data_IF_684896648961
#
_entry.id   IF_684896648961
#
_cell.length_a   1.000
_cell.length_b   1.000
_cell.length_c   1.000
_cell.angle_alpha   90.00
_cell.angle_beta   90.00
_cell.angle_gamma   90.00
#
_symmetry.space_group_name_H-M   'P 1'
#
loop_
_entity.id
_entity.type
_entity.pdbx_description
1 polymer ?
#
# COMPACT_ATOMS: atom_id res chain seq x y z
N UNK A 1 -1.12 13.46 21.13
CA UNK A 1 -2.12 13.61 21.07
C UNK A 1 -1.39 14.72 19.61
N UNK A 2 -2.11 14.40 18.42
CA UNK A 2 -1.37 14.73 18.08
C UNK A 2 -2.19 16.00 17.01
N UNK A 3 -2.09 17.08 16.33
CA UNK A 3 -2.85 18.46 15.67
C UNK A 3 -2.03 18.13 14.04
N UNK A 4 -3.19 17.24 13.28
CA UNK A 4 -2.96 17.79 12.15
C UNK A 4 -3.55 18.49 11.03
N UNK A 5 -3.81 18.55 10.14
CA UNK A 5 -4.52 19.74 9.02
C UNK A 5 -4.17 18.88 8.24
N UNK A 6 -5.52 18.63 7.22
CA UNK A 6 -5.45 17.61 5.92
C UNK A 6 -6.57 18.84 5.14
N UNK A 7 -6.48 19.18 4.27
CA UNK A 7 -7.35 20.24 3.01
C UNK A 7 -8.38 21.11 4.00
N UNK A 8 -7.31 22.26 4.39
CA UNK A 8 -7.47 23.23 5.48
C UNK A 8 -8.34 23.04 6.87
N UNK A 9 -8.42 21.34 6.82
CA UNK A 9 -9.50 21.16 7.67
C UNK A 9 -8.51 20.79 9.12
N UNK A 10 -8.63 21.20 10.26
CA UNK A 10 -7.29 20.98 11.65
C UNK A 10 -8.25 19.56 12.41
N UNK A 11 -7.58 18.30 12.62
CA UNK A 11 -7.79 17.28 13.21
C UNK A 11 -7.51 17.05 14.81
N UNK A 12 -7.93 16.66 15.79
CA UNK A 12 -6.70 16.42 16.64
C UNK A 12 -6.99 14.84 17.02
N UNK A 13 -6.24 13.67 16.52
CA UNK A 13 -6.02 12.76 17.13
C UNK A 13 -5.14 11.90 17.97
N UNK A 14 -5.52 10.90 18.79
CA UNK A 14 -4.57 9.94 19.14
C UNK A 14 -3.23 9.40 18.31
N UNK A 15 -2.10 9.95 18.98
CA UNK A 15 -0.82 9.69 18.84
C UNK A 15 -0.90 7.77 18.67
N UNK A 16 -0.95 6.86 17.26
CA UNK A 16 -0.59 5.59 17.74
C UNK A 16 0.72 4.90 17.36
N UNK A 17 1.43 4.53 18.21
CA UNK A 17 2.97 3.63 17.68
C UNK A 17 2.89 2.83 16.72
N UNK A 18 2.24 3.32 15.59
CA UNK A 18 2.34 2.47 14.64
C UNK A 18 4.17 3.05 14.01
N UNK A 19 4.33 2.03 13.15
CA UNK A 19 5.84 2.29 12.09
C UNK A 19 5.90 3.73 11.46
N UNK A 20 4.60 4.14 11.06
CA UNK A 20 4.67 5.13 10.55
C UNK A 20 3.63 6.14 11.36
N UNK A 21 4.05 7.25 11.18
CA UNK A 21 3.03 8.80 11.93
C UNK A 21 2.14 8.96 11.48
N UNK A 22 0.76 9.38 12.47
CA UNK A 22 -0.34 9.80 11.73
C UNK A 22 -0.05 11.64 11.29
N UNK A 23 1.22 11.96 10.90
CA UNK A 23 1.26 13.07 10.85
C UNK A 23 1.62 12.92 9.31
N UNK A 24 2.34 11.51 8.76
CA UNK A 24 2.79 11.62 7.75
C UNK A 24 1.35 10.51 6.93
N UNK A 25 0.63 10.02 7.38
CA UNK A 25 -0.28 9.71 6.97
C UNK A 25 -1.23 10.48 6.21
N UNK A 26 -1.64 12.00 7.51
CA UNK A 26 -1.92 12.96 6.73
C UNK A 26 -1.42 13.92 5.75
N UNK A 27 -0.40 14.16 5.67
CA UNK A 27 0.38 14.27 4.31
C UNK A 27 0.16 14.30 3.40
N UNK A 28 0.25 12.74 3.31
CA UNK A 28 -0.59 11.90 2.33
C UNK A 28 -1.71 11.86 1.38
N UNK A 29 -2.45 11.92 2.77
CA UNK A 29 -4.15 12.19 2.44
C UNK A 29 -3.84 13.38 1.50
N UNK A 30 -3.70 14.54 2.53
CA UNK A 30 -4.01 16.18 1.96
C UNK A 30 -3.02 16.02 0.49
N UNK A 31 -1.76 15.47 0.29
CA UNK A 31 -1.35 15.64 -1.24
C UNK A 31 -2.50 15.09 -2.59
N UNK A 32 -3.05 14.14 -1.92
CA UNK A 32 -4.11 13.01 -3.21
C UNK A 32 -5.26 14.14 -3.29
N UNK A 33 -5.72 14.42 -1.85
CA UNK A 33 -6.49 15.73 -2.13
C UNK A 33 -6.40 16.92 -3.07
N UNK A 34 -5.25 17.20 -3.07
CA UNK A 34 -4.66 18.57 -3.88
C UNK A 34 -4.68 18.24 -5.04
N UNK A 35 -4.40 17.14 -5.72
CA UNK A 35 -4.06 16.75 -7.10
C UNK A 35 -5.48 16.41 -7.42
N UNK A 36 -6.27 15.93 -6.73
CA UNK A 36 -7.60 15.55 -7.38
C UNK A 36 -8.53 17.01 -7.50
N UNK A 37 -8.30 18.43 -6.29
CA UNK A 37 -8.86 19.08 -6.44
C UNK A 37 -8.37 19.72 -8.32
N UNK A 38 -7.14 19.82 -8.22
CA UNK A 38 -6.33 20.27 -9.54
C UNK A 38 -6.94 19.76 -10.87
N UNK A 39 -7.47 18.28 -10.74
CA UNK A 39 -7.91 17.93 -11.44
C UNK A 39 -9.37 17.92 -12.35
N UNK A 40 -10.02 18.42 -11.03
CA UNK A 40 -11.41 18.64 -10.99
C UNK A 40 -11.97 19.85 -10.17
N UNK A 41 -11.60 20.94 -10.66
CA UNK A 41 -12.05 22.49 -10.40
C UNK A 41 -13.15 22.20 -9.50
N UNK A 42 -14.54 21.91 -10.04
CA UNK A 42 -15.65 21.99 -9.00
C UNK A 42 -16.18 20.86 -8.25
N UNK A 43 -15.50 20.24 -7.94
CA UNK A 43 -16.00 18.78 -6.99
C UNK A 43 -15.84 19.43 -5.76
N UNK A 44 -16.88 18.96 -5.10
CA UNK A 44 -16.90 19.05 -3.15
C UNK A 44 -16.09 18.61 -2.34
N UNK A 45 -15.44 18.78 -1.33
CA UNK A 45 -14.85 18.71 -0.38
C UNK A 45 -14.83 17.45 -0.03
N UNK A 46 -16.01 16.60 -0.09
CA UNK A 46 -16.23 15.63 0.50
C UNK A 46 -16.14 14.36 -0.27
N UNK A 47 -16.43 14.83 -1.54
CA UNK A 47 -16.37 13.61 -3.16
C UNK A 47 -15.17 13.73 -2.77
N UNK A 48 -14.21 14.43 -2.75
CA UNK A 48 -12.70 14.89 -2.73
C UNK A 48 -11.73 14.26 -1.67
N UNK A 49 -12.55 14.20 -0.96
CA UNK A 49 -11.64 12.73 0.71
C UNK A 49 -12.20 11.48 0.35
N UNK A 50 -13.51 11.26 -0.69
CA UNK A 50 -14.17 10.28 -0.85
C UNK A 50 -13.20 9.14 -1.90
N UNK A 51 -12.93 10.37 -2.81
CA UNK A 51 -12.12 9.74 -4.47
C UNK A 51 -10.56 9.86 -3.36
N UNK A 52 -10.29 10.66 -2.67
CA UNK A 52 -8.72 9.73 -2.37
C UNK A 52 -9.01 8.96 -1.68
N UNK A 53 -9.44 8.53 -0.53
CA UNK A 53 -9.59 7.50 -0.04
C UNK A 53 -9.50 5.83 -1.28
N UNK A 54 -10.64 6.23 -2.16
CA UNK A 54 -10.55 4.85 -2.82
C UNK A 54 -9.30 5.10 -3.65
N UNK A 55 -8.18 5.85 -3.89
CA UNK A 55 -6.86 6.12 -4.27
C UNK A 55 -6.44 5.04 -3.82
N UNK A 56 -6.60 5.82 -2.18
CA UNK A 56 -5.10 5.27 -1.52
C UNK A 56 -5.64 3.57 -1.51
N UNK A 57 -7.03 3.49 -1.06
CA UNK A 57 -7.67 1.83 -0.93
C UNK A 57 -6.86 0.83 -2.10
N UNK A 58 -7.38 1.64 -3.36
CA UNK A 58 -6.94 0.79 -4.66
C UNK A 58 -5.31 0.56 -4.41
N UNK A 59 -4.44 1.33 -4.43
CA UNK A 59 -2.85 1.52 -4.64
C UNK A 59 -2.73 0.20 -3.43
N UNK A 60 -2.96 0.13 -2.04
CA UNK A 60 -2.58 -0.72 -1.71
C UNK A 60 -3.61 -1.85 -1.25
N UNK A 61 -4.67 -2.42 -2.21
CA UNK A 61 -5.13 -3.33 -2.56
C UNK A 61 -3.99 -3.80 -3.76
N UNK A 62 -3.31 -3.22 -4.70
CA UNK A 62 -2.71 -3.32 -5.69
C UNK A 62 -1.38 -3.79 -5.06
N UNK A 63 -0.39 -2.77 -4.10
CA UNK A 63 0.86 -3.44 -3.33
C UNK A 63 0.41 -4.82 -2.81
N UNK A 64 -0.88 -5.15 -2.32
CA UNK A 64 -0.58 -6.41 -1.32
C UNK A 64 -1.23 -7.27 -2.29
N UNK A 65 -1.99 -7.08 -3.55
CA UNK A 65 -2.00 -8.32 -4.27
C UNK A 65 -0.47 -8.73 -4.89
N UNK A 66 0.44 -7.72 -5.77
CA UNK A 66 1.67 -7.61 -6.23
C UNK A 66 2.38 -8.60 -5.12
N UNK A 67 2.60 -8.23 -3.83
CA UNK A 67 3.47 -8.86 -2.71
C UNK A 67 3.03 -10.56 -2.91
N UNK A 68 1.93 -10.44 -2.56
CA UNK A 68 1.12 -11.57 -2.71
C UNK A 68 1.76 -12.85 -3.68
N UNK A 69 1.60 -12.31 -5.06
CA UNK A 69 1.55 -12.87 -6.38
C UNK A 69 3.47 -13.02 -6.66
N UNK A 70 4.08 -11.68 -5.76
CA UNK A 70 5.97 -12.43 -5.30
C UNK A 70 5.73 -13.22 -4.82
N UNK A 71 5.60 -13.79 -3.49
CA UNK A 71 5.71 -14.94 -2.74
C UNK A 71 5.18 -16.09 -3.42
N UNK A 72 4.07 -15.82 -4.36
CA UNK A 72 3.85 -17.44 -5.08
C UNK A 72 4.58 -17.67 -6.03
N UNK A 73 5.31 -16.83 -6.63
CA UNK A 73 6.34 -16.77 -7.45
C UNK A 73 7.73 -16.85 -6.94
N UNK A 74 7.90 -17.06 -5.96
CA UNK A 74 9.06 -17.43 -5.17
C UNK A 74 9.24 -18.66 -4.62
N UNK A 75 8.06 -19.36 -4.22
CA UNK A 75 7.33 -20.25 -3.81
C UNK A 75 7.79 -21.57 -4.68
N UNK A 76 7.13 -21.00 -5.79
CA UNK A 76 7.28 -21.62 -7.28
C UNK A 76 8.87 -22.19 -7.59
N UNK A 77 9.73 -21.17 -7.66
CA UNK A 77 11.14 -21.01 -7.89
C UNK A 77 11.66 -22.05 -7.08
N UNK A 78 11.51 -21.45 -6.15
CA UNK A 78 12.28 -22.42 -4.68
C UNK A 78 11.54 -24.41 -4.66
N UNK A 79 10.66 -24.63 -4.95
CA UNK A 79 9.76 -25.99 -5.20
C UNK A 79 10.76 -26.52 -6.26
N UNK A 80 10.83 -26.05 -7.74
CA UNK A 80 11.83 -26.31 -9.03
C UNK A 80 12.98 -26.44 -8.62
N UNK A 81 13.89 -25.79 -8.07
CA UNK A 81 15.03 -25.56 -7.57
C UNK A 81 15.23 -27.46 -6.59
N UNK A 82 14.55 -27.33 -5.65
CA UNK A 82 14.14 -28.56 -4.61
C UNK A 82 14.03 -29.42 -5.51
N UNK A 83 13.03 -30.00 -6.67
CA UNK A 83 12.95 -30.87 -7.42
C UNK A 83 14.33 -31.26 -8.80
N UNK A 84 14.99 -30.31 -8.92
CA UNK A 84 16.10 -30.49 -9.00
C UNK A 84 17.34 -30.67 -8.47
N UNK A 85 17.38 -30.23 -7.20
CA UNK A 85 18.44 -30.71 -7.07
C UNK A 85 17.90 -32.49 -6.10
N UNK A 86 17.11 -32.68 -5.60
CA UNK A 86 16.51 -34.26 -5.59
C UNK A 86 16.62 -35.03 -6.75
N UNK A 87 16.13 -34.42 -8.11
CA UNK A 87 16.55 -35.26 -9.28
C UNK A 87 18.12 -35.65 -9.44
N UNK A 88 19.01 -34.76 -9.57
CA UNK A 88 20.52 -34.67 -9.52
C UNK A 88 21.19 -35.90 -8.51
N UNK A 89 20.34 -35.37 -7.02
CA UNK A 89 20.61 -36.67 -6.31
C UNK A 89 20.48 -38.27 -6.07
N UNK A 90 19.42 -38.42 -6.92
CA UNK A 90 19.38 -39.85 -7.40
C UNK A 90 19.70 -40.22 -8.59
N UNK A 91 20.19 -39.21 -9.48
CA UNK A 91 21.31 -39.81 -10.29
C UNK A 91 22.57 -40.24 -10.02
N UNK A 92 23.01 -39.44 -8.92
CA UNK A 92 24.72 -39.97 -8.13
C UNK A 92 24.77 -41.12 -7.03
N UNK A 93 23.01 -42.16 -6.93
CA UNK A 93 23.02 -43.55 -6.31
C UNK A 93 23.00 -44.49 -7.80
N UNK A 94 23.79 -44.42 -8.56
CA UNK A 94 23.74 -45.42 -9.73
C UNK A 94 25.54 -45.52 -10.03
#
# INVERSE_FOLDING_TARGET
MAKIEIYGKTYNLKSSSGEISVEEAAAYVDAKMHELAEARKKTPSMDLAVLAALNIAQELLELQKEAGAHNQDQEEKIGRLIDTLENELQGIDY
#
